data_IF_936625341154
#
_entry.id   IF_936625341154
#
_cell.length_a   1.000
_cell.length_b   1.000
_cell.length_c   1.000
_cell.angle_alpha   90.00
_cell.angle_beta   90.00
_cell.angle_gamma   90.00
#
_symmetry.space_group_name_H-M   'P 1'
#
loop_
_entity.id
_entity.type
_entity.pdbx_description
1 polymer ?
#
# COMPACT_ATOMS: atom_id res chain seq x y z
N UNK A 1 -13.07 -49.62 47.64
CA UNK A 1 -13.23 -48.21 46.92
C UNK A 1 -12.20 -47.56 46.99
N UNK A 2 -11.01 -47.32 47.35
CA UNK A 2 -9.76 -46.39 47.21
C UNK A 2 -9.07 -47.32 45.67
N UNK A 3 -9.07 -48.61 45.69
CA UNK A 3 -8.58 -48.87 44.07
C UNK A 3 -8.83 -48.48 42.95
N UNK A 4 -10.37 -48.36 42.68
CA UNK A 4 -10.96 -47.76 42.39
C UNK A 4 -10.91 -46.42 41.96
N UNK A 5 -11.48 -45.85 42.77
CA UNK A 5 -11.16 -44.58 42.52
C UNK A 5 -9.52 -43.58 42.27
N UNK A 6 -8.50 -44.72 42.46
CA UNK A 6 -7.27 -44.37 41.81
C UNK A 6 -7.03 -44.94 40.41
N UNK A 7 -7.84 -45.98 39.68
CA UNK A 7 -8.40 -46.39 38.45
C UNK A 7 -8.77 -45.29 37.39
N UNK A 8 -9.83 -45.02 38.05
CA UNK A 8 -10.86 -43.73 37.29
C UNK A 8 -10.20 -42.46 37.52
N UNK A 9 -9.02 -42.03 38.15
CA UNK A 9 -8.49 -40.94 38.26
C UNK A 9 -7.53 -40.79 37.34
N UNK A 10 -6.92 -42.25 36.80
CA UNK A 10 -5.97 -42.55 36.18
C UNK A 10 -6.39 -42.47 34.48
N UNK A 11 -7.52 -43.03 34.52
CA UNK A 11 -8.14 -43.13 33.06
C UNK A 11 -8.35 -41.40 32.23
N UNK A 12 -9.15 -40.62 33.79
CA UNK A 12 -9.30 -39.48 33.34
C UNK A 12 -8.28 -38.53 32.92
N UNK A 13 -7.40 -38.90 33.83
CA UNK A 13 -5.94 -37.99 33.01
C UNK A 13 -5.22 -38.16 31.48
N UNK A 14 -5.14 -39.74 31.80
CA UNK A 14 -5.08 -39.86 30.22
C UNK A 14 -6.07 -39.57 29.24
N UNK A 15 -7.57 -39.59 29.31
CA UNK A 15 -8.46 -39.03 28.13
C UNK A 15 -8.01 -37.59 28.34
N UNK A 16 -7.55 -36.76 29.16
CA UNK A 16 -7.30 -35.65 29.27
C UNK A 16 -5.81 -34.48 28.37
N UNK A 17 -5.32 -35.74 28.66
CA UNK A 17 -3.64 -35.52 28.29
C UNK A 17 -3.84 -35.60 26.37
N UNK A 18 -4.76 -37.22 26.41
CA UNK A 18 -4.88 -37.29 24.67
C UNK A 18 -5.54 -36.36 23.99
N UNK A 19 -6.89 -35.85 24.44
CA UNK A 19 -7.47 -34.26 24.30
C UNK A 19 -6.61 -33.32 23.79
N UNK A 20 -5.51 -32.83 24.89
CA UNK A 20 -4.41 -31.98 24.98
C UNK A 20 -3.74 -31.97 23.50
N UNK A 21 -3.04 -33.29 23.39
CA UNK A 21 -2.18 -33.97 22.57
C UNK A 21 -2.82 -33.51 21.25
N UNK A 22 -4.16 -34.28 20.81
CA UNK A 22 -4.93 -34.45 20.18
C UNK A 22 -5.53 -32.39 19.33
N UNK A 23 -6.01 -31.99 20.32
CA UNK A 23 -6.03 -30.25 20.14
C UNK A 23 -4.77 -29.69 19.49
N UNK A 24 -3.50 -29.93 20.19
CA UNK A 24 -2.17 -29.08 19.84
C UNK A 24 -1.82 -29.42 18.20
N UNK A 25 -2.30 -30.57 17.92
CA UNK A 25 -1.67 -31.29 16.69
C UNK A 25 -3.18 -30.46 15.69
N UNK A 26 -4.05 -30.86 15.81
CA UNK A 26 -5.31 -29.91 15.20
C UNK A 26 -5.19 -28.55 14.52
N UNK A 27 -4.79 -27.78 16.03
CA UNK A 27 -4.34 -26.17 15.99
C UNK A 27 -2.78 -26.14 14.65
N UNK A 28 -2.40 -26.93 15.14
CA UNK A 28 -0.83 -26.98 14.09
C UNK A 28 -1.31 -27.57 12.90
N UNK A 29 -2.25 -28.68 12.67
CA UNK A 29 -2.44 -28.75 11.15
C UNK A 29 -3.35 -27.60 10.49
N UNK A 30 -4.28 -26.79 10.91
CA UNK A 30 -5.15 -25.14 10.78
C UNK A 30 -4.10 -24.17 10.62
N UNK A 31 -2.95 -24.60 11.15
CA UNK A 31 -2.13 -23.41 11.23
C UNK A 31 -1.00 -23.39 10.03
N UNK A 32 -0.48 -24.81 9.37
CA UNK A 32 0.23 -25.48 8.60
C UNK A 32 -0.64 -25.25 7.35
N UNK A 33 -2.13 -25.55 7.36
CA UNK A 33 -2.58 -25.25 5.85
C UNK A 33 -2.94 -24.43 5.76
N UNK A 34 -2.79 -23.06 6.52
CA UNK A 34 -2.83 -21.35 5.86
C UNK A 34 -1.23 -21.16 5.58
N UNK A 35 -0.95 -22.36 4.14
CA UNK A 35 0.03 -21.91 3.18
C UNK A 35 0.19 -20.72 3.03
N UNK A 36 1.61 -19.98 3.33
CA UNK A 36 1.91 -18.63 2.65
C UNK A 36 1.76 -18.84 1.17
N UNK A 37 0.81 -18.38 0.35
CA UNK A 37 0.81 -18.21 -1.06
C UNK A 37 2.07 -18.16 -1.62
N UNK A 38 3.56 -18.74 -1.88
CA UNK A 38 4.13 -18.38 -2.43
C UNK A 38 3.56 -17.48 -3.97
N UNK A 39 3.22 -16.68 -4.11
CA UNK A 39 2.94 -15.88 -5.16
C UNK A 39 4.58 -15.91 -6.10
N UNK A 40 4.48 -16.89 -7.35
CA UNK A 40 5.66 -16.68 -7.90
C UNK A 40 6.09 -15.50 -8.01
N UNK A 41 7.32 -15.03 -7.96
CA UNK A 41 8.10 -13.60 -7.87
C UNK A 41 8.46 -13.72 -9.06
N UNK A 42 7.56 -13.04 -10.19
CA UNK A 42 7.00 -12.99 -11.73
C UNK A 42 7.20 -11.43 -12.02
N UNK A 43 8.05 -10.55 -11.34
CA UNK A 43 7.98 -9.39 -11.24
C UNK A 43 9.65 -8.37 -11.03
N UNK A 44 10.60 -9.42 -10.44
CA UNK A 44 12.06 -9.39 -10.01
C UNK A 44 12.86 -7.95 -11.01
N UNK A 45 12.39 -8.05 -12.59
CA UNK A 45 13.18 -6.78 -12.99
C UNK A 45 12.22 -5.29 -13.38
N UNK A 46 11.22 -5.63 -12.34
CA UNK A 46 10.14 -4.33 -12.37
C UNK A 46 10.48 -3.70 -11.43
N UNK A 47 10.93 -2.19 -11.19
CA UNK A 47 11.22 -1.29 -10.42
C UNK A 47 10.27 -0.10 -10.05
N UNK A 48 9.54 -0.04 -8.54
CA UNK A 48 8.56 1.61 -8.61
C UNK A 48 9.72 2.48 -7.41
N UNK A 49 9.31 3.51 -7.76
CA UNK A 49 9.46 4.90 -7.20
C UNK A 49 8.00 5.13 -6.08
N UNK A 50 8.48 4.96 -5.01
CA UNK A 50 7.12 5.32 -3.83
C UNK A 50 7.86 6.74 -3.47
N UNK A 51 6.64 7.62 -3.36
CA UNK A 51 6.97 9.05 -3.05
C UNK A 51 6.30 9.16 -1.89
N UNK A 52 6.86 9.56 -0.90
CA UNK A 52 6.60 9.69 0.59
C UNK A 52 6.73 11.30 1.18
N UNK A 53 6.10 11.76 2.07
CA UNK A 53 6.31 13.09 2.67
C UNK A 53 7.84 12.56 3.68
N UNK A 54 8.41 13.78 4.25
CA UNK A 54 9.87 13.31 4.60
C UNK A 54 9.36 12.99 6.61
N UNK A 55 8.11 13.52 6.83
CA UNK A 55 7.36 13.04 8.03
C UNK A 55 5.84 13.40 7.62
N UNK A 56 5.33 12.34 8.39
CA UNK A 56 3.41 12.55 8.75
C UNK A 56 3.15 12.11 7.10
N UNK A 57 4.45 10.92 6.84
CA UNK A 57 3.21 9.90 5.48
C UNK A 57 2.34 9.16 6.41
N UNK A 58 1.12 8.61 5.38
CA UNK A 58 0.75 7.55 6.34
C UNK A 58 1.34 6.19 6.31
N UNK A 59 1.63 5.54 7.16
CA UNK A 59 2.44 3.97 7.99
C UNK A 59 1.67 2.85 6.73
N UNK A 60 0.07 2.96 6.84
CA UNK A 60 -0.35 1.84 6.30
C UNK A 60 -0.45 2.12 4.59
N UNK A 61 -0.26 2.83 3.95
CA UNK A 61 -0.50 3.39 2.86
C UNK A 61 0.49 3.32 2.18
N UNK A 62 1.89 3.22 2.88
CA UNK A 62 3.39 3.03 2.50
C UNK A 62 3.70 1.51 2.62
N UNK A 63 3.56 1.00 3.86
CA UNK A 63 4.22 -0.10 4.54
C UNK A 63 3.05 -1.65 3.50
N UNK A 64 1.68 -1.44 3.36
CA UNK A 64 1.25 -2.59 3.03
C UNK A 64 1.30 -2.92 1.46
N UNK A 65 1.17 -1.43 0.86
CA UNK A 65 1.46 -2.04 -0.67
C UNK A 65 2.92 -2.32 -0.87
N UNK A 66 3.70 -1.84 0.10
CA UNK A 66 5.14 -2.04 -0.52
C UNK A 66 5.32 -3.57 -0.32
N UNK A 67 4.84 -3.88 1.36
CA UNK A 67 5.01 -5.80 1.13
C UNK A 67 4.38 -6.51 0.51
N UNK A 68 3.26 -5.86 -0.70
CA UNK A 68 2.33 -6.57 -1.56
C UNK A 68 3.37 -6.65 -2.46
N UNK A 69 4.07 -5.66 -2.68
CA UNK A 69 4.77 -6.21 -3.86
C UNK A 69 6.00 -6.31 -4.01
N UNK A 70 6.68 -6.01 -2.86
CA UNK A 70 8.16 -6.66 -2.41
C UNK A 70 8.03 -8.21 -2.44
N UNK A 71 6.70 -9.11 -1.96
CA UNK A 71 6.34 -10.11 -2.29
C UNK A 71 6.04 -10.56 -3.69
N UNK A 72 6.08 -9.92 -4.54
CA UNK A 72 5.98 -10.15 -5.68
C UNK A 72 7.17 -10.07 -6.90
N UNK A 73 8.01 -9.40 -6.02
CA UNK A 73 9.67 -9.94 -6.55
C UNK A 73 9.78 -8.10 -7.19
N UNK A 74 8.73 -6.99 -6.98
CA UNK A 74 9.22 -5.79 -7.39
C UNK A 74 10.05 -4.79 -6.41
N UNK A 75 11.48 -4.18 -7.36
CA UNK A 75 12.45 -3.47 -6.75
C UNK A 75 11.61 -2.23 -6.41
N UNK A 76 11.68 -2.10 -4.98
CA UNK A 76 11.10 -0.54 -4.33
C UNK A 76 11.71 0.23 -4.14
N UNK A 77 12.04 1.58 -4.72
CA UNK A 77 13.08 2.63 -4.46
C UNK A 77 11.95 3.50 -3.50
N UNK A 78 12.34 3.86 -2.31
CA UNK A 78 11.93 5.30 -1.22
C UNK A 78 12.27 6.91 -1.66
N UNK A 79 11.62 7.29 -2.30
CA UNK A 79 11.84 8.59 -2.29
C UNK A 79 11.07 10.04 -1.54
N UNK A 80 11.65 11.02 -1.43
CA UNK A 80 11.02 12.13 -0.46
C UNK A 80 11.66 13.02 -1.05
N UNK A 81 11.33 14.37 -0.61
CA UNK A 81 11.81 15.93 -0.48
C UNK A 81 12.99 16.07 0.59
N UNK A 82 13.71 15.29 1.13
CA UNK A 82 14.83 15.05 1.78
C UNK A 82 15.50 13.46 2.20
N UNK A 83 16.42 13.45 1.96
CA UNK A 83 17.45 11.95 2.69
C UNK A 83 17.32 12.17 3.96
N UNK A 84 17.52 10.16 4.72
CA UNK A 84 17.31 9.91 5.32
C UNK A 84 16.09 9.29 6.25
N UNK A 85 16.55 9.11 7.60
CA UNK A 85 15.46 8.70 8.46
C UNK A 85 13.63 8.88 7.96
N UNK A 86 12.65 8.99 7.01
CA UNK A 86 11.35 9.79 7.05
C UNK A 86 10.83 8.85 8.51
N UNK A 87 9.90 9.44 8.88
CA UNK A 87 8.91 9.25 10.34
C UNK A 87 7.27 9.29 9.38
N UNK A 88 6.68 8.08 10.05
CA UNK A 88 5.40 8.32 9.46
C UNK A 88 4.27 8.68 10.55
N UNK A 89 2.97 8.90 10.26
CA UNK A 89 2.46 9.41 11.52
C UNK A 89 2.03 8.43 12.70
N UNK A 90 2.06 7.51 12.24
CA UNK A 90 2.34 6.65 13.20
C UNK A 90 3.09 6.04 13.84
N UNK A 91 4.09 6.48 13.33
CA UNK A 91 5.69 6.12 13.85
C UNK A 91 6.49 4.98 13.75
N UNK A 92 6.47 4.71 12.18
CA UNK A 92 6.55 3.38 11.43
C UNK A 92 8.19 4.81 10.93
N UNK A 93 8.94 4.17 10.47
CA UNK A 93 10.25 4.98 9.81
C UNK A 93 10.82 4.02 8.58
N UNK A 94 11.26 4.64 7.50
CA UNK A 94 12.08 4.26 6.35
C UNK A 94 13.02 5.27 6.13
N UNK A 95 14.18 4.46 5.42
CA UNK A 95 15.35 5.25 4.79
C UNK A 95 14.76 5.61 3.43
N UNK A 96 14.88 7.05 3.48
CA UNK A 96 15.05 7.47 2.04
C UNK A 96 16.09 7.63 0.76
N UNK A 97 15.61 6.65 -0.30
CA UNK A 97 17.40 6.53 -1.16
C UNK A 97 17.09 7.62 -2.22
N UNK A 98 16.20 8.28 -2.63
CA UNK A 98 16.62 9.08 -3.91
C UNK A 98 15.70 10.09 -3.29
N UNK A 99 16.14 11.57 -3.88
CA UNK A 99 14.91 12.71 -3.82
C UNK A 99 14.00 13.08 -4.67
N UNK A 100 13.34 13.44 -4.65
CA UNK A 100 12.00 13.66 -5.71
C UNK A 100 12.32 14.34 -6.73
N UNK A 101 13.27 15.81 -6.71
CA UNK A 101 14.07 16.40 -7.39
C UNK A 101 14.98 15.52 -8.74
N UNK A 102 15.39 14.49 -7.86
CA UNK A 102 16.28 13.74 -8.79
C UNK A 102 16.04 12.39 -9.33
N UNK A 103 14.89 12.25 -9.32
CA UNK A 103 14.08 11.44 -9.46
C UNK A 103 13.97 11.43 -11.51
N UNK A 104 14.96 10.49 -11.99
CA UNK A 104 14.49 9.84 -13.19
C UNK A 104 13.54 8.88 -13.73
N UNK A 105 12.31 9.33 -13.92
CA UNK A 105 10.74 8.58 -14.66
C UNK A 105 11.21 7.03 -15.33
N UNK A 106 11.98 7.38 -16.40
CA UNK A 106 12.71 6.81 -16.98
C UNK A 106 13.08 5.13 -16.59
N UNK A 107 13.73 5.29 -15.35
CA UNK A 107 14.26 4.15 -14.88
C UNK A 107 13.24 3.46 -14.13
N UNK A 108 12.00 3.87 -13.88
CA UNK A 108 10.20 2.49 -12.75
C UNK A 108 9.73 2.88 -13.95
N UNK A 109 9.52 1.63 -13.64
CA UNK A 109 7.96 0.95 -14.37
C UNK A 109 6.81 1.71 -13.94
N UNK A 110 6.79 2.33 -12.52
CA UNK A 110 5.76 2.72 -12.09
C UNK A 110 6.17 4.14 -10.80
N UNK A 111 5.42 4.89 -10.88
CA UNK A 111 5.67 6.25 -9.72
C UNK A 111 3.92 6.08 -8.65
N UNK A 112 4.68 5.91 -7.86
CA UNK A 112 3.33 6.42 -6.77
C UNK A 112 3.42 6.88 -5.53
N UNK A 113 2.46 7.84 -5.34
CA UNK A 113 2.20 9.18 -4.27
C UNK A 113 1.74 8.45 -3.13
N UNK A 114 2.30 8.94 -1.97
CA UNK A 114 1.88 8.25 -0.47
C UNK A 114 0.46 9.08 0.23
N UNK A 115 -0.36 9.43 0.97
CA UNK A 115 -0.61 10.56 1.38
C UNK A 115 -0.16 10.61 3.04
N UNK A 116 -1.52 10.76 3.81
CA UNK A 116 -0.72 11.31 5.29
C UNK A 116 -0.90 12.43 5.46
N UNK A 117 -0.85 12.79 6.51
CA UNK A 117 -0.74 14.54 7.04
C UNK A 117 0.08 15.42 6.23
N UNK A 118 1.51 14.78 6.35
CA UNK A 118 2.79 15.72 6.08
C UNK A 118 2.63 15.35 4.36
N UNK A 119 1.50 15.02 3.77
CA UNK A 119 1.52 14.97 2.24
C UNK A 119 2.01 16.14 0.93
N UNK A 120 0.49 17.08 1.74
CA UNK A 120 0.61 18.19 1.35
C UNK A 120 1.28 19.23 1.01
N UNK A 121 2.35 19.41 2.75
CA UNK A 121 2.99 20.29 3.00
C UNK A 121 4.48 19.88 2.71
N UNK A 122 4.60 18.78 2.05
CA UNK A 122 6.24 18.48 1.28
C UNK A 122 6.03 18.05 0.41
N UNK A 123 4.66 17.58 -0.53
CA UNK A 123 4.64 17.15 -1.84
C UNK A 123 3.92 17.75 -3.11
N UNK A 124 3.39 19.07 -2.06
CA UNK A 124 2.67 19.88 -3.07
C UNK A 124 3.29 21.03 -3.65
N UNK A 125 4.41 20.52 -4.95
CA UNK A 125 5.11 21.82 -5.34
C UNK A 125 5.44 21.00 -6.86
N UNK A 126 6.17 22.12 -7.57
CA UNK A 126 6.78 21.66 -8.61
C UNK A 126 7.71 20.34 -9.16
N UNK A 127 8.32 19.97 -8.68
CA UNK A 127 9.06 18.10 -8.27
C UNK A 127 8.01 17.29 -8.36
N UNK A 128 6.95 17.31 -7.38
CA UNK A 128 6.25 16.14 -7.48
C UNK A 128 4.97 16.59 -8.71
N UNK A 129 4.63 17.64 -9.42
CA UNK A 129 4.20 17.67 -10.50
C UNK A 129 4.83 17.41 -11.46
N UNK A 130 6.09 17.73 -12.15
CA UNK A 130 6.86 17.37 -12.88
C UNK A 130 6.96 15.59 -12.99
N UNK A 131 7.38 15.52 -12.12
CA UNK A 131 7.05 13.46 -12.13
C UNK A 131 6.12 12.70 -12.44
N UNK A 132 4.91 13.66 -11.71
CA UNK A 132 3.55 13.21 -12.27
C UNK A 132 3.43 13.01 -13.83
N UNK A 133 3.91 14.39 -14.39
CA UNK A 133 3.67 14.43 -15.79
C UNK A 133 4.38 13.82 -16.92
N UNK A 134 5.94 13.72 -16.07
CA UNK A 134 6.62 12.53 -16.88
C UNK A 134 6.28 11.49 -16.40
N UNK A 135 5.60 10.69 -15.95
CA UNK A 135 5.56 9.52 -15.77
C UNK A 135 4.30 8.90 -16.71
N UNK A 136 3.16 10.13 -17.05
CA UNK A 136 2.13 9.96 -17.97
C UNK A 136 2.89 10.25 -19.29
N UNK A 137 3.51 11.26 -19.50
CA UNK A 137 4.70 11.03 -20.68
C UNK A 137 5.06 9.90 -20.74
N UNK A 138 5.80 9.44 -20.44
CA UNK A 138 6.87 7.85 -20.73
C UNK A 138 5.95 7.14 -20.69
N UNK A 139 4.53 6.51 -20.29
CA UNK A 139 3.50 5.83 -20.60
C UNK A 139 3.84 4.82 -19.31
N UNK A 140 4.24 5.36 -18.55
CA UNK A 140 4.68 4.41 -16.84
C UNK A 140 3.40 4.42 -16.02
N UNK A 141 2.99 3.60 -15.07
CA UNK A 141 2.07 3.51 -13.87
C UNK A 141 2.40 4.64 -13.37
N UNK A 142 0.63 5.22 -12.80
CA UNK A 142 0.87 6.61 -11.82
C UNK A 142 -0.21 5.92 -10.98
N UNK A 143 0.19 5.99 -9.60
CA UNK A 143 -0.48 5.28 -8.46
C UNK A 143 -0.56 6.67 -7.79
N UNK A 144 -1.67 7.01 -6.81
CA UNK A 144 -2.08 7.56 -5.83
C UNK A 144 -2.54 7.28 -4.91
N UNK A 145 -2.38 7.18 -3.51
CA UNK A 145 -3.95 7.02 -2.29
C UNK A 145 -4.09 8.18 -1.11
N UNK A 146 -5.34 8.26 -0.78
CA UNK A 146 -5.54 8.84 0.28
C UNK A 146 -5.91 10.74 -0.35
N UNK A 147 -4.72 11.69 0.19
CA UNK A 147 -4.93 13.21 -0.24
C UNK A 147 -3.90 13.26 -1.25
N UNK A 148 -2.84 12.46 -1.49
CA UNK A 148 -2.47 12.50 -2.86
C UNK A 148 -2.67 12.58 -4.00
N UNK A 149 -3.64 12.25 -4.42
CA UNK A 149 -4.47 12.23 -5.79
C UNK A 149 -4.69 13.97 -5.92
N UNK A 150 -4.98 14.87 -5.05
CA UNK A 150 -4.99 16.28 -5.51
C UNK A 150 -3.45 16.71 -5.84
N UNK A 151 -2.37 16.48 -5.73
CA UNK A 151 -0.73 16.52 -6.34
C UNK A 151 -0.87 16.23 -7.59
N UNK A 152 -1.78 15.31 -8.25
CA UNK A 152 -1.84 14.43 -9.45
C UNK A 152 -3.14 15.25 -10.43
N UNK A 153 -4.10 15.96 -9.91
CA UNK A 153 -5.17 16.55 -10.06
C UNK A 153 -4.33 18.33 -10.26
N UNK A 154 -3.73 18.98 -9.47
CA UNK A 154 -2.79 20.14 -9.67
C UNK A 154 -2.23 20.21 -10.47
N UNK A 155 -1.11 18.93 -11.35
CA UNK A 155 -0.36 18.69 -12.12
C UNK A 155 -0.88 18.55 -13.58
N UNK A 156 -2.61 18.23 -13.54
CA UNK A 156 -3.55 18.42 -14.59
C UNK A 156 -2.91 16.82 -15.37
N UNK A 157 -2.73 16.16 -14.72
CA UNK A 157 -2.89 14.40 -15.29
C UNK A 157 -4.08 13.74 -14.99
N UNK A 158 -4.62 14.29 -14.49
CA UNK A 158 -6.07 13.44 -13.90
C UNK A 158 -7.45 14.11 -15.11
N UNK A 159 -7.26 15.32 -15.57
CA UNK A 159 -7.98 15.78 -16.20
C UNK A 159 -8.71 15.05 -17.62
N UNK A 160 -10.16 14.80 -17.03
CA UNK A 160 -10.89 14.09 -17.77
C UNK A 160 -10.41 12.52 -17.74
N UNK A 161 -10.12 12.61 -16.63
CA UNK A 161 -9.95 10.46 -15.64
C UNK A 161 -10.88 10.64 -15.00
N UNK A 162 -11.33 9.41 -15.04
CA UNK A 162 -11.62 9.11 -13.04
C UNK A 162 -10.76 8.76 -12.12
N UNK A 163 -11.01 8.96 -10.84
CA UNK A 163 -10.50 9.15 -9.82
C UNK A 163 -10.99 8.95 -8.68
N UNK A 164 -10.23 8.85 -7.71
CA UNK A 164 -10.82 8.69 -6.12
C UNK A 164 -9.90 9.56 -5.39
N UNK A 165 -10.46 9.76 -3.71
CA UNK A 165 -9.15 10.74 -3.18
C UNK A 165 -10.13 10.61 -1.98
N UNK A 166 -9.05 10.73 -0.78
CA UNK A 166 -9.96 10.68 0.81
C UNK A 166 -10.56 11.84 0.70
N UNK A 167 -11.74 11.58 1.43
CA UNK A 167 -12.71 12.54 1.64
C UNK A 167 -13.05 11.84 3.08
N UNK A 168 -14.00 12.92 4.07
CA UNK A 168 -14.77 12.76 5.13
C UNK A 168 -16.32 13.53 5.03
N UNK A 169 -16.84 13.29 5.98
CA UNK A 169 -17.78 14.41 5.95
C UNK A 169 -17.40 15.83 6.50
N UNK A 170 -16.06 15.81 7.14
CA UNK A 170 -15.90 17.11 8.31
C UNK A 170 -14.65 17.86 7.24
N UNK A 171 -14.69 16.95 5.92
CA UNK A 171 -13.27 17.51 4.76
C UNK A 171 -13.59 16.95 3.58
N UNK A 172 -14.27 18.10 2.91
CA UNK A 172 -14.80 17.20 1.17
C UNK A 172 -13.55 18.16 0.10
N UNK A 173 -12.87 18.94 0.68
CA UNK A 173 -11.55 19.81 0.40
C UNK A 173 -10.81 19.02 -0.48
N UNK A 174 -10.68 17.77 -0.75
CA UNK A 174 -9.86 17.24 -1.77
C UNK A 174 -10.26 17.03 -3.13
N UNK A 175 -12.09 15.98 -2.52
CA UNK A 175 -13.17 16.36 -3.80
C UNK A 175 -13.47 17.29 -4.91
N UNK A 176 -13.68 18.52 -4.17
CA UNK A 176 -13.69 19.59 -4.74
C UNK A 176 -12.16 20.51 -5.90
N UNK A 177 -11.12 20.33 -5.08
CA UNK A 177 -9.82 19.98 -6.04
C UNK A 177 -10.09 18.98 -7.04
N UNK A 178 -10.08 17.94 -6.86
CA UNK A 178 -10.55 16.96 -7.92
C UNK A 178 -11.54 17.69 -9.28
N UNK A 179 -12.65 17.62 -8.97
CA UNK A 179 -13.87 18.21 -9.61
C UNK A 179 -13.20 19.85 -10.51
N UNK A 180 -13.09 20.58 -9.56
CA UNK A 180 -12.21 22.11 -10.01
C UNK A 180 -11.13 21.79 -11.27
N UNK A 181 -10.24 20.95 -10.98
CA UNK A 181 -9.18 20.50 -11.99
C UNK A 181 -9.61 19.29 -13.23
N UNK A 182 -11.09 19.09 -13.50
CA UNK A 182 -11.73 18.57 -14.62
C UNK A 182 -11.28 16.71 -14.37
N UNK A 183 -11.46 16.46 -13.16
CA UNK A 183 -11.13 14.95 -12.54
C UNK A 183 -12.96 14.61 -12.56
N UNK A 184 -12.92 13.43 -12.91
CA UNK A 184 -14.55 13.12 -13.33
C UNK A 184 -14.37 11.98 -11.80
N UNK A 185 -14.87 12.44 -10.32
CA UNK A 185 -14.77 11.75 -8.90
C UNK A 185 -15.54 10.86 -8.55
N UNK A 186 -15.03 9.59 -8.66
CA UNK A 186 -15.69 8.45 -8.33
C UNK A 186 -15.55 7.86 -6.46
N UNK A 187 -16.83 7.42 -5.88
CA UNK A 187 -16.87 7.71 -4.86
C UNK A 187 -16.89 5.79 -4.57
N UNK A 188 -15.48 5.57 -4.61
CA UNK A 188 -14.59 4.37 -4.63
C UNK A 188 -13.70 3.97 -3.52
N UNK A 189 -13.04 2.89 -3.10
CA UNK A 189 -12.08 2.97 -2.42
C UNK A 189 -11.25 2.71 -3.55
N UNK A 190 -10.71 2.24 -4.65
CA UNK A 190 -9.98 2.34 -5.72
C UNK A 190 -10.72 2.48 -7.61
N UNK A 191 -9.65 3.05 -7.97
CA UNK A 191 -10.02 3.82 -9.19
C UNK A 191 -8.93 3.29 -10.25
N UNK A 192 -9.02 2.83 -11.02
CA UNK A 192 -7.95 2.25 -12.42
C UNK A 192 -9.13 3.22 -13.22
N UNK A 193 -7.84 3.63 -14.21
CA UNK A 193 -8.22 4.70 -15.50
C UNK A 193 -6.99 4.43 -16.64
N UNK A 194 -6.84 3.32 -17.29
CA UNK A 194 -5.96 2.70 -18.09
C UNK A 194 -4.72 2.66 -17.42
N UNK A 195 -3.23 3.49 -17.17
CA UNK A 195 -2.30 3.13 -16.40
C UNK A 195 -2.79 4.35 -15.10
N UNK A 196 -3.35 4.80 -14.72
CA UNK A 196 -3.67 5.62 -13.58
C UNK A 196 -4.28 5.08 -12.56
N UNK A 197 -3.83 4.91 -11.40
CA UNK A 197 -4.58 4.29 -10.04
C UNK A 197 -4.55 5.31 -9.13
N UNK A 198 -5.74 5.34 -8.08
CA UNK A 198 -5.96 5.93 -7.11
C UNK A 198 -7.20 5.62 -6.39
N UNK A 199 -6.49 5.48 -5.16
CA UNK A 199 -7.41 4.78 -3.99
C UNK A 199 -7.48 6.16 -2.20
N UNK A 200 -8.62 6.06 -2.11
CA UNK A 200 -9.59 6.96 -1.41
C UNK A 200 -8.84 6.87 0.08
N UNK A 201 -8.24 5.79 0.50
CA UNK A 201 -7.13 6.18 1.91
C UNK A 201 -6.85 4.68 2.70
N UNK A 202 -6.15 4.82 3.78
CA UNK A 202 -5.24 3.80 4.35
C UNK A 202 -6.54 2.20 4.20
N UNK A 203 -7.71 2.31 4.60
CA UNK A 203 -8.53 1.24 4.30
C UNK A 203 -8.61 0.70 3.14
N UNK A 204 -8.26 0.99 1.58
CA UNK A 204 -7.94 0.64 0.32
C UNK A 204 -6.42 0.77 -0.06
N UNK A 205 -5.20 0.45 1.47
CA UNK A 205 -3.95 0.19 0.98
C UNK A 205 -3.87 -1.10 0.32
N UNK A 206 -4.59 -2.10 0.69
CA UNK A 206 -4.27 -3.52 0.14
C UNK A 206 -4.80 -3.90 -0.92
N UNK A 207 -6.09 -3.36 -0.93
CA UNK A 207 -6.57 -3.35 -3.21
C UNK A 207 -6.00 -3.08 -3.67
N UNK A 208 -4.98 -1.47 -3.39
CA UNK A 208 -4.24 -0.68 -4.11
C UNK A 208 -3.11 -1.46 -4.76
N UNK A 209 -2.57 -2.33 -3.47
CA UNK A 209 -1.28 -2.65 -3.79
C UNK A 209 -1.25 -3.83 -4.39
N UNK A 210 -2.37 -4.78 -4.13
CA UNK A 210 -2.64 -5.80 -5.27
C UNK A 210 -2.92 -5.30 -6.52
N UNK A 211 -3.79 -4.06 -6.83
CA UNK A 211 -3.89 -3.43 -8.00
C UNK A 211 -2.70 -2.89 -9.19
N UNK A 212 -2.20 -2.52 -8.11
CA UNK A 212 -0.06 -1.95 -8.59
C UNK A 212 0.14 -3.38 -8.82
N UNK A 213 0.34 -4.61 -8.54
CA UNK A 213 0.76 -5.97 -9.31
C UNK A 213 0.06 -6.26 -10.20
N UNK A 214 -0.84 -6.11 -10.17
CA UNK A 214 -2.16 -6.36 -11.90
C UNK A 214 -1.83 -5.79 -12.82
N UNK A 215 -1.64 -4.22 -12.29
CA UNK A 215 -1.15 -3.56 -13.55
C UNK A 215 0.24 -3.44 -14.09
N UNK A 216 1.49 -4.44 -13.21
CA UNK A 216 2.37 -4.58 -13.69
C UNK A 216 2.99 -5.64 -14.32
N UNK A 217 2.37 -6.51 -14.07
CA UNK A 217 1.61 -7.57 -14.45
C UNK A 217 1.38 -7.57 -16.28
N UNK A 218 0.49 -6.72 -16.68
CA UNK A 218 0.26 -6.54 -18.00
C UNK A 218 0.63 -5.56 -18.52
N UNK A 219 1.93 -5.32 -17.78
CA UNK A 219 2.61 -4.46 -19.44
C UNK A 219 3.41 -5.45 -20.80
#
# INVERSE_FOLDING_TARGET
MRKNLIFVLIIVILVVVAGVFIFKNLTKMEVAQKEEIIMPKTLENKKIAIVIAFRDFRDAEYFVPKEILEKAGVKIITVSTKLGMSIGADGGDTEVDLLVKNLNVANFDAVVFIGGPGCLQYLDNENSYKVARETIEKNKILGSICVSPVILAKAGVLKEKRATVWSSPLDRGPVKILKENGVIYEDKDVVVDGKIITANGPGAAEEFGQKLVDLLTNQ
#
